data_IF_219111237216
#
_entry.id   IF_219111237216
#
_cell.length_a   1.000
_cell.length_b   1.000
_cell.length_c   1.000
_cell.angle_alpha   90.00
_cell.angle_beta   90.00
_cell.angle_gamma   90.00
#
_symmetry.space_group_name_H-M   'P 1'
#
loop_
_entity.id
_entity.type
_entity.pdbx_description
1 polymer ?
#
# COMPACT_ATOMS: atom_id res chain seq x y z
N UNK A 1 11.66 7.46 -17.61
CA UNK A 1 12.39 7.59 -16.77
C UNK A 1 11.87 6.83 -15.40
N UNK A 2 12.97 6.29 -15.00
CA UNK A 2 13.16 4.85 -13.68
C UNK A 2 13.15 5.16 -12.39
N UNK A 3 11.80 4.74 -11.77
CA UNK A 3 11.33 5.18 -9.99
C UNK A 3 12.80 4.45 -8.99
N UNK A 4 13.87 4.00 -9.99
CA UNK A 4 14.86 3.41 -8.85
C UNK A 4 15.16 4.88 -8.30
N UNK A 5 15.45 5.59 -8.83
CA UNK A 5 16.50 7.17 -8.41
C UNK A 5 15.45 7.66 -7.06
N UNK A 6 14.11 8.35 -7.53
CA UNK A 6 13.14 8.73 -6.42
C UNK A 6 13.49 7.61 -4.96
N UNK A 7 13.44 6.30 -4.99
CA UNK A 7 12.95 5.31 -3.92
C UNK A 7 14.20 5.27 -3.49
N UNK A 8 15.55 5.00 -4.00
CA UNK A 8 16.88 5.24 -3.50
C UNK A 8 17.30 6.05 -2.66
N UNK A 9 16.77 7.47 -3.12
CA UNK A 9 16.56 8.99 -2.24
C UNK A 9 16.05 8.73 -1.06
N UNK A 10 15.12 8.28 -1.18
CA UNK A 10 14.05 8.35 0.14
C UNK A 10 14.72 6.98 0.93
N UNK A 11 14.91 5.54 0.65
CA UNK A 11 15.67 5.20 1.47
C UNK A 11 17.16 5.41 2.32
N UNK A 12 17.90 5.88 1.55
CA UNK A 12 19.16 6.75 1.88
C UNK A 12 18.65 7.80 2.74
N UNK A 13 18.00 8.95 2.87
CA UNK A 13 17.12 9.52 3.90
C UNK A 13 16.95 9.41 5.05
N UNK A 14 15.75 7.92 4.75
CA UNK A 14 15.29 7.50 6.54
C UNK A 14 16.76 6.58 6.77
N UNK A 15 17.69 6.01 6.55
CA UNK A 15 18.73 5.12 7.21
C UNK A 15 19.56 6.94 7.61
N UNK A 16 19.94 7.74 6.86
CA UNK A 16 20.34 8.86 7.81
C UNK A 16 19.42 9.29 9.11
N UNK A 17 18.54 9.47 9.05
CA UNK A 17 17.16 9.80 9.59
C UNK A 17 17.48 9.02 11.42
N UNK A 18 16.98 7.70 11.17
CA UNK A 18 17.51 6.64 11.81
C UNK A 18 18.54 6.77 12.75
N UNK A 19 19.80 6.29 12.04
CA UNK A 19 21.16 6.79 12.48
C UNK A 19 21.32 7.80 13.48
N UNK A 20 20.84 9.14 13.37
CA UNK A 20 20.43 9.85 13.98
C UNK A 20 20.18 10.35 14.94
N UNK A 21 19.31 9.64 15.01
CA UNK A 21 17.77 9.25 16.39
C UNK A 21 18.40 7.93 17.00
N UNK A 22 19.53 7.36 16.82
CA UNK A 22 20.19 6.21 17.57
C UNK A 22 19.19 5.21 17.69
N UNK A 23 18.62 4.84 15.90
CA UNK A 23 17.81 3.91 15.94
C UNK A 23 18.35 2.85 14.99
N UNK A 24 18.06 1.64 14.68
CA UNK A 24 18.45 0.54 13.88
C UNK A 24 18.00 1.08 12.80
N UNK A 25 18.60 1.14 11.58
CA UNK A 25 17.42 1.53 9.94
C UNK A 25 16.96 -0.13 9.85
N UNK A 26 16.93 -0.62 10.26
CA UNK A 26 16.09 -1.91 9.87
C UNK A 26 14.92 -1.76 10.61
N UNK A 27 14.88 -1.60 11.79
CA UNK A 27 13.86 -0.54 12.21
C UNK A 27 12.45 0.25 11.89
N UNK A 28 12.84 0.74 11.05
CA UNK A 28 11.99 1.62 10.13
C UNK A 28 11.60 1.00 8.48
N UNK A 29 10.74 0.65 8.05
CA UNK A 29 10.38 0.30 6.88
C UNK A 29 9.58 1.40 6.21
N UNK A 30 10.10 1.32 4.67
CA UNK A 30 9.26 2.02 3.67
C UNK A 30 9.04 1.24 3.31
N UNK A 31 7.80 2.06 3.04
CA UNK A 31 6.63 1.64 2.17
C UNK A 31 6.07 2.09 0.67
N UNK A 32 5.85 2.26 -0.12
CA UNK A 32 5.77 2.54 -1.71
C UNK A 32 4.17 2.64 -1.75
N UNK A 33 3.73 3.44 -1.71
CA UNK A 33 2.23 3.67 -1.73
C UNK A 33 1.95 3.73 -3.32
N UNK A 34 1.04 2.88 -4.03
CA UNK A 34 0.84 2.66 -5.40
C UNK A 34 -0.57 3.25 -5.82
N UNK A 35 -1.31 3.60 -4.74
CA UNK A 35 -2.61 4.09 -5.52
C UNK A 35 -2.40 4.76 -6.28
N UNK A 36 -3.29 4.58 -7.42
CA UNK A 36 -3.85 5.92 -8.67
C UNK A 36 -2.64 5.33 -9.58
N UNK A 37 -1.71 4.23 -9.24
CA UNK A 37 -0.15 3.56 -10.02
C UNK A 37 -0.72 2.61 -11.16
N UNK A 38 0.37 2.69 -12.51
CA UNK A 38 0.22 2.14 -13.56
C UNK A 38 0.55 0.64 -12.39
N UNK A 39 0.45 -0.53 -13.27
CA UNK A 39 1.17 -1.64 -12.61
C UNK A 39 2.63 -1.94 -12.52
N UNK A 40 2.65 -1.10 -14.24
CA UNK A 40 4.07 -1.27 -14.51
C UNK A 40 5.08 -0.22 -13.76
N UNK A 41 4.58 0.83 -13.08
CA UNK A 41 5.31 1.23 -11.43
C UNK A 41 5.98 0.82 -10.38
N UNK A 42 4.82 -0.41 -10.12
CA UNK A 42 4.70 -1.68 -9.44
C UNK A 42 5.68 -2.12 -9.92
N UNK A 43 6.04 -2.99 -11.05
CA UNK A 43 7.11 -3.85 -11.43
C UNK A 43 8.09 -2.63 -11.64
N UNK A 44 8.96 -1.67 -11.67
CA UNK A 44 9.71 -1.03 -11.56
C UNK A 44 10.51 -0.96 -10.58
N UNK A 45 9.47 -0.78 -9.47
CA UNK A 45 10.20 -0.43 -7.91
C UNK A 45 10.66 -1.83 -7.04
N UNK A 46 9.34 -3.03 -7.47
CA UNK A 46 10.63 -4.38 -7.55
C UNK A 46 11.11 -5.00 -8.19
N UNK A 47 11.53 -4.59 -9.52
CA UNK A 47 12.64 -4.92 -10.23
C UNK A 47 13.74 -4.57 -9.15
N UNK A 48 13.94 -3.08 -8.36
CA UNK A 48 15.05 -3.08 -7.85
C UNK A 48 15.11 -3.36 -6.29
N UNK A 49 14.51 -4.43 -6.10
CA UNK A 49 14.77 -5.35 -4.60
C UNK A 49 13.52 -4.13 -3.79
N UNK A 50 12.64 -3.81 -3.95
CA UNK A 50 11.57 -3.43 -3.30
C UNK A 50 10.37 -4.50 -3.05
N UNK A 51 10.05 -4.27 -1.29
CA UNK A 51 8.63 -5.60 -1.59
C UNK A 51 7.49 -5.04 -0.63
N UNK A 52 7.55 -3.96 -0.10
CA UNK A 52 6.56 -3.11 0.95
C UNK A 52 5.72 -1.90 0.05
N UNK A 53 4.36 -2.60 -0.31
CA UNK A 53 3.23 -1.15 -1.28
C UNK A 53 2.66 -1.48 -0.16
N UNK A 54 1.54 -0.20 -0.21
CA UNK A 54 0.89 0.56 0.14
C UNK A 54 -0.41 0.49 -0.87
N UNK A 55 -1.40 -0.20 -0.31
CA UNK A 55 -3.12 0.14 -1.35
C UNK A 55 -3.70 0.85 -0.53
N UNK A 56 -4.81 1.76 -0.93
CA UNK A 56 -6.25 2.14 -0.26
C UNK A 56 -7.18 1.82 -0.84
N UNK A 57 -7.46 1.27 -2.27
CA UNK A 57 -8.52 0.31 -3.00
C UNK A 57 -8.31 -0.83 -3.15
N UNK A 58 -9.55 -1.37 -2.46
CA UNK A 58 -9.50 -2.78 -2.32
C UNK A 58 -9.96 -3.27 -4.06
N UNK A 59 -10.45 -2.79 -4.87
CA UNK A 59 -10.88 -3.17 -5.81
C UNK A 59 -9.06 -3.10 -6.77
N UNK A 60 -7.87 -1.70 -6.45
CA UNK A 60 -6.79 -1.99 -6.70
C UNK A 60 -6.14 -3.07 -6.33
N UNK A 61 -6.32 -4.04 -5.55
CA UNK A 61 -5.20 -4.35 -4.70
C UNK A 61 -5.94 -5.91 -5.28
N UNK A 62 -7.37 -6.32 -5.49
CA UNK A 62 -7.59 -7.28 -6.12
C UNK A 62 -7.30 -7.43 -7.38
N UNK A 63 -7.71 -6.38 -8.26
CA UNK A 63 -7.04 -6.25 -9.41
C UNK A 63 -5.98 -6.78 -9.59
N UNK A 64 -4.46 -6.17 -8.84
CA UNK A 64 -3.45 -6.21 -9.03
C UNK A 64 -2.20 -7.34 -8.21
N UNK A 65 -2.71 -7.30 -7.36
CA UNK A 65 -2.36 -9.19 -6.63
C UNK A 65 -2.33 -10.24 -7.39
N UNK A 66 -2.86 -10.84 -7.89
CA UNK A 66 -3.00 -11.80 -9.20
C UNK A 66 -2.32 -11.55 -10.20
N UNK A 67 -1.86 -10.54 -10.33
CA UNK A 67 -0.55 -10.10 -11.74
C UNK A 67 0.23 -9.82 -11.28
N UNK A 68 1.33 -9.74 -10.28
CA UNK A 68 2.28 -9.16 -9.50
C UNK A 68 2.80 -10.33 -8.95
N UNK A 69 4.21 -10.19 -8.51
CA UNK A 69 5.00 -11.19 -7.91
C UNK A 69 4.78 -11.29 -6.79
N UNK A 70 4.50 -13.08 -6.17
CA UNK A 70 3.86 -12.97 -4.69
C UNK A 70 4.74 -12.43 -3.88
N UNK A 71 5.80 -12.56 -3.98
CA UNK A 71 6.58 -11.81 -2.90
C UNK A 71 6.62 -10.65 -2.41
N UNK A 72 5.49 -9.83 -2.90
CA UNK A 72 5.31 -8.45 -2.78
C UNK A 72 4.52 -9.08 -1.03
N UNK A 73 4.66 -7.60 -0.03
CA UNK A 73 4.40 -7.32 0.88
C UNK A 73 3.32 -6.08 0.79
N UNK A 74 1.92 -6.55 0.58
CA UNK A 74 0.48 -5.46 0.42
C UNK A 74 -0.17 -5.35 1.72
N UNK A 75 0.13 -3.84 2.02
CA UNK A 75 -0.15 -2.89 2.95
C UNK A 75 -1.47 -2.63 2.90
N UNK A 76 -2.91 -2.72 3.39
CA UNK A 76 -3.92 -2.14 3.11
C UNK A 76 -3.81 -0.65 4.23
N UNK A 77 -3.95 0.21 3.63
CA UNK A 77 -3.18 1.47 4.37
C UNK A 77 -4.61 2.89 4.76
N UNK A 78 -5.41 1.63 4.53
CA UNK A 78 -7.16 3.25 4.88
C UNK A 78 -7.95 2.12 6.06
N UNK A 79 -9.12 2.66 5.97
CA UNK A 79 -10.49 1.65 6.89
C UNK A 79 -11.10 0.86 6.59
N UNK A 80 -10.49 -0.44 6.45
CA UNK A 80 -11.15 -1.27 5.41
C UNK A 80 -12.40 -1.72 6.07
N UNK A 81 -13.80 -2.32 5.46
CA UNK A 81 -14.98 -2.38 5.75
C UNK A 81 -15.26 -3.99 5.91
N UNK A 82 -15.39 -4.37 7.06
CA UNK A 82 -15.70 -5.98 6.78
C UNK A 82 -16.14 -6.73 6.09
N UNK A 83 -16.71 -5.85 5.69
CA UNK A 83 -17.63 -6.49 4.53
C UNK A 83 -16.74 -7.09 3.19
N UNK A 84 -15.96 -5.91 3.05
CA UNK A 84 -14.47 -5.69 1.92
C UNK A 84 -13.45 -6.63 2.57
N UNK A 85 -13.12 -6.80 3.68
CA UNK A 85 -12.29 -7.82 4.22
C UNK A 85 -12.03 -9.24 3.28
N UNK A 86 -13.39 -9.92 3.29
CA UNK A 86 -13.58 -11.06 2.54
C UNK A 86 -13.28 -11.55 1.49
N UNK A 87 -13.38 -10.50 0.75
CA UNK A 87 -13.19 -10.06 -0.97
C UNK A 87 -11.75 -9.82 -0.90
N UNK A 88 -10.83 -9.11 -0.06
CA UNK A 88 -9.32 -8.84 0.24
C UNK A 88 -8.48 -10.39 0.04
N UNK A 89 -9.23 -10.94 1.51
CA UNK A 89 -8.70 -12.08 2.02
C UNK A 89 -8.97 -13.08 0.92
N UNK A 90 -9.54 -13.11 0.23
CA UNK A 90 -9.93 -14.35 -0.98
C UNK A 90 -8.75 -14.20 -1.76
N UNK A 91 -8.19 -12.95 -2.55
CA UNK A 91 -7.76 -12.58 -3.78
C UNK A 91 -6.22 -12.32 -3.53
N UNK A 92 -5.64 -11.69 -2.36
CA UNK A 92 -4.66 -11.48 -1.67
C UNK A 92 -4.21 -11.98 -0.14
N UNK A 93 -3.26 -13.02 -1.25
CA UNK A 93 -2.90 -14.01 -0.03
C UNK A 93 -1.59 -13.89 0.93
N UNK A 94 -0.79 -12.63 0.19
CA UNK A 94 0.19 -11.66 0.92
C UNK A 94 -0.35 -10.61 1.11
N UNK A 95 -1.23 -10.52 1.65
CA UNK A 95 -1.66 -9.07 2.59
C UNK A 95 -1.00 -9.04 4.36
N UNK A 96 -0.04 -8.16 4.12
CA UNK A 96 0.67 -8.00 5.79
C UNK A 96 0.15 -7.21 6.76
N UNK A 97 -0.33 -6.52 6.44
CA UNK A 97 -1.46 -5.82 7.31
C UNK A 97 -2.37 -4.44 6.52
N UNK A 98 -3.47 -4.62 7.90
CA UNK A 98 -4.41 -4.16 7.26
C UNK A 98 -4.76 -3.06 8.64
N UNK A 99 -5.04 -1.44 8.15
CA UNK A 99 -4.78 -0.41 9.06
C UNK A 99 -5.77 -0.41 10.25
N UNK A 100 -7.28 -0.91 9.63
CA UNK A 100 -8.15 -0.73 10.57
C UNK A 100 -9.34 -1.54 9.89
N UNK A 101 -10.40 -2.15 10.86
CA UNK A 101 -11.34 -2.47 10.28
C UNK A 101 -12.73 -2.52 11.31
N UNK A 102 -13.58 -1.88 9.94
CA UNK A 102 -14.62 -1.18 10.56
C UNK A 102 -15.71 -1.69 10.27
N UNK A 103 -16.78 -1.57 10.68
CA UNK A 103 -18.30 -2.43 10.68
C UNK A 103 -19.24 -1.41 10.18
N UNK A 104 -19.14 0.01 9.87
CA UNK A 104 -20.03 0.88 9.94
C UNK A 104 -20.23 1.27 8.56
N UNK A 105 -21.86 1.01 8.22
CA UNK A 105 -21.92 1.86 6.28
C UNK A 105 -21.90 3.33 7.14
N UNK A 106 -21.19 4.38 6.82
CA UNK A 106 -21.29 5.33 6.28
C UNK A 106 -22.50 5.37 4.86
N UNK A 107 -23.71 5.89 5.41
CA UNK A 107 -24.49 6.16 4.63
C UNK A 107 -23.77 7.66 3.75
N UNK A 108 -23.78 8.39 2.45
CA UNK A 108 -23.59 9.47 2.29
C UNK A 108 -25.45 10.16 1.58
N UNK A 109 -25.74 10.16 2.76
CA UNK A 109 -26.75 11.32 2.74
C UNK A 109 -26.40 12.57 1.53
N UNK A 110 -26.73 12.57 0.38
CA UNK A 110 -26.34 14.00 -0.24
C UNK A 110 -27.48 14.70 -0.13
N UNK A 111 -27.63 15.81 -0.05
CA UNK A 111 -28.13 16.99 0.38
C UNK A 111 -28.29 17.18 -0.87
N UNK A 112 -29.19 16.58 -1.64
CA UNK A 112 -30.01 17.28 -2.90
C UNK A 112 -30.71 18.24 -2.21
N UNK A 113 -30.11 19.68 -2.96
CA UNK A 113 -31.11 21.06 -3.02
C UNK A 113 -32.87 20.71 -3.81
N UNK A 114 -32.95 20.89 -3.19
CA UNK A 114 -34.75 21.43 -3.27
C UNK A 114 -34.64 22.13 -4.42
N UNK A 115 -35.69 22.09 -5.80
CA UNK A 115 -36.23 22.99 -6.39
C UNK A 115 -35.83 24.15 -6.93
#
# INVERSE_FOLDING_TARGET
MTLARPLRSVIFRVRQTAERSDRRSDQVRVMAVSRTKPVSHIWQVHDVGHRCFGESYVQEMNERAPQLPKDIEWYFIEHLRSNKMKQLLATVLNLAMVEGVNNEKKSFEGFGSSE
#
